data_IF_965447504083
#
_entry.id   IF_965447504083
#
_cell.length_a   1.000
_cell.length_b   1.000
_cell.length_c   1.000
_cell.angle_alpha   90.00
_cell.angle_beta   90.00
_cell.angle_gamma   90.00
#
_symmetry.space_group_name_H-M   'P 1'
#
loop_
_entity.id
_entity.type
_entity.pdbx_description
1 polymer ?
#
# COMPACT_ATOMS: atom_id res chain seq x y z
N UNK A 1 -27.47 3.66 -18.69
CA UNK A 1 -27.76 4.86 -19.76
C UNK A 1 -27.00 4.48 -20.64
N UNK A 2 -27.47 4.44 -22.17
CA UNK A 2 -26.67 3.82 -23.66
C UNK A 2 -26.59 5.38 -24.09
N UNK A 3 -26.31 6.05 -23.60
CA UNK A 3 -25.90 7.38 -24.15
C UNK A 3 -24.35 7.61 -24.72
N UNK A 4 -24.23 7.65 -26.47
CA UNK A 4 -22.91 7.63 -26.73
C UNK A 4 -21.85 8.23 -26.06
N UNK A 5 -20.67 8.43 -25.37
CA UNK A 5 -19.71 8.89 -25.02
C UNK A 5 -19.13 10.27 -25.43
N UNK A 6 -19.19 11.13 -24.63
CA UNK A 6 -18.24 12.73 -24.99
C UNK A 6 -17.18 12.77 -25.15
N UNK A 7 -15.96 11.58 -24.84
CA UNK A 7 -14.61 11.28 -24.38
C UNK A 7 -14.66 10.41 -24.93
N UNK A 8 -13.18 9.70 -24.28
CA UNK A 8 -12.57 8.43 -24.53
C UNK A 8 -12.86 7.50 -22.88
N UNK A 9 -13.54 7.13 -22.76
CA UNK A 9 -13.63 6.31 -20.99
C UNK A 9 -12.53 5.37 -20.84
N UNK A 10 -12.11 4.74 -21.40
CA UNK A 10 -11.27 3.64 -21.20
C UNK A 10 -9.97 4.64 -20.73
N UNK A 11 -9.28 5.78 -21.40
CA UNK A 11 -8.25 6.73 -21.36
C UNK A 11 -8.58 7.17 -20.14
N UNK A 12 -9.49 7.59 -19.84
CA UNK A 12 -9.95 8.85 -18.93
C UNK A 12 -10.05 7.57 -17.82
N UNK A 13 -10.51 6.05 -17.77
CA UNK A 13 -10.38 5.13 -16.49
C UNK A 13 -8.80 5.04 -16.24
N UNK A 14 -7.86 4.72 -16.98
CA UNK A 14 -6.22 4.52 -16.79
C UNK A 14 -5.62 5.88 -16.35
N UNK A 15 -5.90 6.80 -16.97
CA UNK A 15 -5.32 8.50 -16.22
C UNK A 15 -6.21 8.70 -15.13
N UNK A 16 -7.29 8.12 -14.39
CA UNK A 16 -7.46 8.18 -13.09
C UNK A 16 -6.78 7.32 -12.04
N UNK A 17 -6.76 6.46 -12.56
CA UNK A 17 -6.05 4.68 -11.53
C UNK A 17 -4.70 6.03 -11.48
N UNK A 18 -3.76 6.33 -12.36
CA UNK A 18 -2.67 6.18 -12.22
C UNK A 18 -2.57 8.26 -11.55
N UNK A 19 -3.33 8.86 -11.99
CA UNK A 19 -2.92 10.31 -11.12
C UNK A 19 -3.60 10.45 -9.99
N UNK A 20 -4.57 9.69 -9.04
CA UNK A 20 -5.51 10.03 -8.48
C UNK A 20 -4.33 9.55 -6.97
N UNK A 21 -3.02 8.76 -6.59
CA UNK A 21 -2.43 9.36 -6.08
C UNK A 21 -1.21 10.48 -5.87
N UNK A 22 -1.52 10.72 -6.74
CA UNK A 22 -0.72 12.41 -6.65
C UNK A 22 -1.11 13.72 -6.49
N UNK A 23 -2.43 13.41 -6.46
CA UNK A 23 -3.69 14.65 -6.71
C UNK A 23 -3.75 15.46 -5.38
N UNK A 24 -3.17 14.44 -3.94
CA UNK A 24 -2.92 15.08 -2.62
C UNK A 24 -2.59 15.94 -2.49
N UNK A 25 -1.06 16.63 -3.45
CA UNK A 25 0.04 17.32 -3.11
C UNK A 25 0.07 18.49 -4.32
N UNK A 26 -1.27 18.17 -5.27
CA UNK A 26 -1.66 19.62 -5.95
C UNK A 26 -2.22 20.70 -5.59
N UNK A 27 -2.85 20.33 -4.67
CA UNK A 27 -3.70 21.64 -3.52
C UNK A 27 -3.22 21.85 -2.14
N UNK A 28 -2.26 22.89 -2.36
CA UNK A 28 -1.43 23.31 -1.04
C UNK A 28 -2.34 24.00 0.05
N UNK A 29 -3.38 23.78 0.22
CA UNK A 29 -4.33 24.23 1.49
C UNK A 29 -4.75 22.48 1.57
N UNK A 30 -5.10 21.89 1.23
CA UNK A 30 -5.20 20.40 1.26
C UNK A 30 -4.09 19.97 1.95
N UNK A 31 -3.06 19.99 1.48
CA UNK A 31 -1.69 19.11 1.80
C UNK A 31 -1.01 20.20 2.89
N UNK A 32 -1.13 21.25 3.21
CA UNK A 32 -0.75 21.85 4.31
C UNK A 32 -1.65 21.47 5.35
N UNK A 33 -2.75 21.31 5.44
CA UNK A 33 -3.70 20.68 6.53
C UNK A 33 -3.87 19.00 6.91
N UNK A 34 -3.29 18.18 5.83
CA UNK A 34 -3.42 17.15 6.22
C UNK A 34 -1.80 16.40 5.94
N UNK A 35 -0.91 17.44 6.05
CA UNK A 35 0.58 16.98 5.55
C UNK A 35 1.15 15.56 5.59
N UNK A 36 1.06 15.50 6.83
CA UNK A 36 1.61 13.82 7.94
C UNK A 36 0.58 12.94 7.22
N UNK A 37 -0.31 12.79 6.56
CA UNK A 37 -1.50 11.73 5.89
C UNK A 37 -0.68 11.55 4.87
N UNK A 38 -0.62 12.38 3.71
CA UNK A 38 -0.33 12.84 2.93
C UNK A 38 1.48 12.36 2.85
N UNK A 39 2.62 12.55 3.29
CA UNK A 39 3.70 11.89 3.57
C UNK A 39 3.74 10.68 3.92
N UNK A 40 3.19 10.54 5.09
CA UNK A 40 3.37 9.36 5.95
C UNK A 40 2.26 8.36 4.49
N UNK A 41 1.19 8.24 4.58
CA UNK A 41 0.58 7.51 3.80
C UNK A 41 1.17 6.69 2.44
N UNK A 42 1.65 8.09 1.91
CA UNK A 42 2.66 8.06 0.71
C UNK A 42 4.38 6.88 0.96
N UNK A 43 4.97 7.55 1.80
CA UNK A 43 6.04 6.83 2.15
C UNK A 43 5.69 5.14 2.61
N UNK A 44 4.59 4.63 3.46
CA UNK A 44 3.93 3.83 3.66
C UNK A 44 3.59 2.67 2.42
N UNK A 45 2.79 3.34 1.49
CA UNK A 45 2.29 2.98 0.25
C UNK A 45 3.60 2.59 -0.48
N UNK A 46 4.09 3.11 -0.98
CA UNK A 46 5.68 3.14 -2.04
C UNK A 46 6.27 2.30 -0.84
N UNK A 47 6.83 2.04 0.39
CA UNK A 47 7.70 1.38 0.32
C UNK A 47 6.97 -0.21 0.47
N UNK A 48 5.78 -0.45 1.14
CA UNK A 48 4.71 -1.40 1.59
C UNK A 48 4.74 -2.42 0.12
N UNK A 49 4.01 -1.80 -1.25
CA UNK A 49 3.94 -2.21 -2.78
C UNK A 49 5.53 -2.07 -3.04
N UNK A 50 6.28 -1.35 -2.87
CA UNK A 50 8.01 -1.46 -3.43
C UNK A 50 8.39 -3.15 -3.10
N UNK A 51 8.35 -2.90 -1.96
CA UNK A 51 8.80 -4.19 -0.67
C UNK A 51 8.50 -5.74 -1.31
N UNK A 52 6.57 -5.72 -1.59
CA UNK A 52 6.07 -6.87 -1.86
C UNK A 52 6.40 -7.11 -3.48
N UNK A 53 7.08 -6.78 -4.05
CA UNK A 53 7.00 -6.67 -5.59
C UNK A 53 8.32 -7.17 -5.67
N UNK A 54 9.79 -6.36 -5.23
CA UNK A 54 10.99 -5.98 -6.05
C UNK A 54 11.89 -6.20 -4.86
N UNK A 55 11.30 -6.94 -3.51
CA UNK A 55 12.36 -7.03 -2.73
C UNK A 55 13.48 -8.42 -3.38
N UNK A 56 14.48 -8.41 -3.37
CA UNK A 56 15.05 -10.08 -4.16
C UNK A 56 14.42 -11.09 -3.06
N UNK A 57 14.12 -11.06 -2.20
CA UNK A 57 13.18 -12.75 -1.77
C UNK A 57 11.90 -12.63 -2.17
N UNK A 58 11.30 -11.64 -2.62
CA UNK A 58 9.57 -11.84 -3.18
C UNK A 58 9.94 -11.60 -4.72
N UNK A 59 11.21 -11.11 -5.34
CA UNK A 59 11.01 -11.37 -6.87
C UNK A 59 11.82 -12.93 -6.93
N UNK A 60 12.20 -13.77 -6.63
CA UNK A 60 12.46 -15.42 -6.21
C UNK A 60 11.38 -15.77 -5.97
N UNK A 61 10.01 -15.51 -5.04
CA UNK A 61 8.77 -15.72 -5.00
C UNK A 61 7.97 -15.56 -5.80
N UNK A 62 7.98 -14.13 -6.98
CA UNK A 62 6.91 -14.21 -7.91
C UNK A 62 7.80 -14.87 -9.29
N UNK A 63 8.94 -15.09 -9.50
CA UNK A 63 9.17 -15.91 -10.46
C UNK A 63 8.98 -17.53 -9.95
N UNK A 64 9.14 -18.40 -8.74
CA UNK A 64 8.41 -19.68 -8.49
C UNK A 64 6.90 -19.75 -8.85
N UNK A 65 6.52 -18.62 -8.25
CA UNK A 65 4.64 -18.74 -9.14
C UNK A 65 4.36 -18.47 -10.20
N UNK A 66 4.93 -17.87 -10.93
CA UNK A 66 4.82 -17.40 -12.46
C UNK A 66 5.88 -17.40 -13.21
N UNK A 67 6.83 -18.19 -13.28
CA UNK A 67 7.91 -18.54 -14.00
C UNK A 67 8.95 -17.30 -14.83
N UNK A 68 8.28 -16.26 -14.39
CA UNK A 68 8.71 -14.90 -14.73
C UNK A 68 9.45 -14.45 -14.17
N UNK A 69 10.96 -13.92 -14.46
CA UNK A 69 11.70 -13.07 -13.81
C UNK A 69 11.26 -11.50 -13.33
N UNK A 70 11.29 -11.20 -12.20
CA UNK A 70 10.51 -10.16 -11.30
C UNK A 70 12.14 -9.07 -11.56
N UNK A 71 11.62 -7.48 -11.67
CA UNK A 71 12.51 -7.00 -11.34
C UNK A 71 12.84 -6.87 -10.13
N UNK A 72 13.91 -6.37 -9.41
CA UNK A 72 15.00 -6.61 -8.12
C UNK A 72 15.61 -5.18 -7.64
N UNK A 73 15.16 -4.61 -6.63
CA UNK A 73 15.38 -3.19 -5.85
C UNK A 73 17.10 -3.83 -5.26
N UNK A 74 17.87 -2.70 -5.18
CA UNK A 74 19.04 -3.10 -4.50
C UNK A 74 18.77 -3.47 -3.54
N UNK A 75 19.88 -4.26 -2.34
CA UNK A 75 19.72 -4.38 -0.53
C UNK A 75 19.32 -2.93 -0.30
N UNK A 76 20.16 -2.12 -0.27
CA UNK A 76 20.16 -0.43 0.49
C UNK A 76 19.20 -0.17 0.02
N UNK A 77 18.51 0.17 -1.04
CA UNK A 77 17.09 0.79 -1.46
C UNK A 77 15.77 0.07 -1.02
N UNK A 78 15.89 -0.93 -0.61
CA UNK A 78 14.85 -2.03 -0.42
C UNK A 78 14.81 -1.97 1.59
N UNK A 79 15.99 -1.41 2.03
CA UNK A 79 16.35 -1.03 3.64
C UNK A 79 15.49 0.03 3.59
N UNK A 80 15.67 1.23 2.64
CA UNK A 80 15.68 2.67 3.23
C UNK A 80 14.20 2.90 2.85
N UNK A 81 13.57 1.80 2.01
CA UNK A 81 12.14 1.65 1.87
C UNK A 81 11.19 0.47 2.88
N UNK A 82 11.93 0.03 3.78
CA UNK A 82 11.67 -1.00 4.90
C UNK A 82 11.37 -0.15 5.84
N UNK A 83 12.45 0.73 6.29
CA UNK A 83 12.52 1.71 7.67
C UNK A 83 11.21 2.57 7.08
N UNK A 84 11.06 3.54 6.19
CA UNK A 84 10.17 4.45 5.84
C UNK A 84 8.77 4.00 5.84
N UNK A 85 8.54 2.78 5.07
CA UNK A 85 7.17 2.09 5.47
C UNK A 85 7.17 1.94 7.20
N UNK A 86 7.74 1.13 7.84
CA UNK A 86 7.44 0.45 8.88
C UNK A 86 7.26 2.03 10.03
N UNK A 87 8.51 2.97 9.85
CA UNK A 87 8.46 4.34 10.48
C UNK A 87 7.36 4.47 10.19
N UNK A 88 6.89 5.24 8.74
CA UNK A 88 5.48 6.21 8.53
C UNK A 88 4.00 5.21 8.63
N UNK A 89 3.98 4.09 8.84
CA UNK A 89 3.06 3.37 9.74
C UNK A 89 3.03 3.57 11.11
N UNK A 90 3.72 3.44 11.66
CA UNK A 90 3.96 3.68 13.14
C UNK A 90 3.55 5.35 13.25
N UNK A 91 4.27 6.05 13.49
CA UNK A 91 3.76 7.55 13.19
C UNK A 91 2.29 7.90 12.61
N UNK A 92 1.32 7.59 12.18
CA UNK A 92 0.20 7.44 11.18
C UNK A 92 -0.83 6.53 11.98
N UNK A 93 -0.07 5.79 12.73
CA UNK A 93 -1.10 5.01 13.78
C UNK A 93 -0.88 5.73 15.11
N UNK A 94 0.39 6.34 15.60
CA UNK A 94 0.09 7.45 16.44
C UNK A 94 0.05 8.51 16.33
N UNK A 95 -0.72 9.32 15.25
CA UNK A 95 -1.09 10.63 15.02
C UNK A 95 -2.36 10.07 15.21
N UNK A 96 -3.02 8.97 14.90
CA UNK A 96 -4.35 8.69 14.78
C UNK A 96 -4.88 8.65 16.17
N UNK A 97 -3.56 7.54 16.73
CA UNK A 97 -4.36 7.41 18.34
C UNK A 97 -4.21 9.06 18.96
N UNK A 98 -3.61 9.49 18.83
CA UNK A 98 -3.13 10.90 19.43
C UNK A 98 -4.18 12.25 19.59
N UNK A 99 -5.00 11.83 18.34
CA UNK A 99 -5.76 12.99 17.55
C UNK A 99 -7.05 12.45 18.41
N UNK A 100 -8.01 13.60 19.07
CA UNK A 100 -8.69 13.38 19.65
C UNK A 100 -10.33 12.80 19.00
N UNK A 101 -10.12 13.48 17.59
CA UNK A 101 -11.21 13.65 16.27
C UNK A 101 -10.62 11.99 15.52
N UNK A 102 -9.42 11.32 15.27
CA UNK A 102 -9.18 10.29 14.53
C UNK A 102 -9.26 9.55 15.39
N UNK A 103 -9.38 8.95 16.70
CA UNK A 103 -9.58 8.22 17.40
C UNK A 103 -10.86 7.85 17.89
N UNK A 104 -11.74 8.77 17.76
CA UNK A 104 -12.96 8.28 17.58
C UNK A 104 -13.57 7.70 16.67
N UNK A 105 -13.08 7.84 15.59
CA UNK A 105 -13.69 7.87 14.05
C UNK A 105 -12.59 6.28 13.96
N UNK A 106 -11.60 5.71 15.00
CA UNK A 106 -11.00 4.68 14.98
C UNK A 106 -11.31 3.05 15.08
N UNK A 107 -11.27 2.69 14.84
CA UNK A 107 -12.26 1.05 15.08
C UNK A 107 -10.84 -0.20 15.66
N UNK A 108 -11.43 -1.24 16.69
CA UNK A 108 -10.61 -1.94 16.79
C UNK A 108 -9.92 -2.80 15.26
N UNK A 109 -10.30 -2.51 14.16
CA UNK A 109 -10.22 -3.65 12.73
C UNK A 109 -9.23 -2.98 12.26
N UNK A 110 -8.79 -1.20 12.55
CA UNK A 110 -7.49 -0.56 11.62
C UNK A 110 -6.20 -1.02 12.91
N UNK A 111 -6.61 -1.06 14.03
CA UNK A 111 -5.47 -1.20 14.91
C UNK A 111 -4.83 -2.65 14.63
N UNK A 112 -5.94 -3.29 14.77
CA UNK A 112 -5.22 -4.55 14.09
C UNK A 112 -4.49 -4.77 12.77
N UNK A 113 -5.16 -4.35 11.59
CA UNK A 113 -4.60 -3.90 10.60
C UNK A 113 -3.25 -3.68 10.19
N UNK A 114 -2.90 -2.64 10.85
CA UNK A 114 -1.84 -1.87 11.19
C UNK A 114 -0.82 -2.58 12.18
N UNK A 115 -0.84 -3.42 13.09
CA UNK A 115 -0.28 -3.85 13.61
C UNK A 115 -0.05 -5.59 12.77
N UNK A 116 -0.74 -5.98 12.00
CA UNK A 116 -0.51 -7.31 11.22
C UNK A 116 0.21 -6.81 10.03
N UNK A 117 0.44 -5.57 9.52
CA UNK A 117 1.55 -4.99 8.57
C UNK A 117 2.49 -4.53 9.19
N UNK A 118 2.82 -4.01 10.52
CA UNK A 118 4.03 -3.81 11.11
C UNK A 118 4.60 -4.86 11.05
N UNK A 119 4.13 -5.76 11.92
CA UNK A 119 4.75 -7.44 12.12
C UNK A 119 5.39 -8.17 10.95
N UNK A 120 4.60 -8.33 9.77
CA UNK A 120 5.20 -8.83 8.47
C UNK A 120 6.35 -7.82 8.21
N UNK A 121 6.31 -6.56 8.40
CA UNK A 121 7.73 -5.32 7.69
C UNK A 121 8.62 -5.76 8.61
N UNK A 122 8.18 -6.20 10.19
CA UNK A 122 9.32 -5.94 11.12
C UNK A 122 9.82 -7.19 10.84
N UNK A 123 9.23 -8.39 10.27
CA UNK A 123 9.88 -9.45 10.76
C UNK A 123 10.35 -9.75 9.35
N UNK A 124 9.65 -9.58 8.37
CA UNK A 124 10.68 -9.16 7.08
C UNK A 124 12.27 -8.83 7.05
N UNK A 125 12.31 -7.82 7.97
CA UNK A 125 13.85 -6.71 7.88
C UNK A 125 14.46 -7.25 8.93
N UNK A 126 13.74 -8.04 9.93
CA UNK A 126 14.72 -9.11 11.21
C UNK A 126 15.19 -9.93 10.46
N UNK A 127 14.40 -11.03 9.13
CA UNK A 127 15.13 -11.99 8.52
C UNK A 127 16.49 -11.79 7.35
N UNK A 128 15.97 -10.19 7.44
CA UNK A 128 17.13 -9.85 5.67
C UNK A 128 18.40 -9.37 6.73
N UNK A 129 18.34 -8.55 7.86
CA UNK A 129 19.17 -8.07 8.39
C UNK A 129 20.03 -8.25 9.75
N UNK A 130 19.12 -9.19 10.61
CA UNK A 130 19.69 -9.52 11.57
C UNK A 130 19.29 -10.89 12.47
N UNK A 131 18.98 -12.09 11.76
CA UNK A 131 18.55 -13.02 11.63
C UNK A 131 20.16 -13.83 11.06
N UNK A 132 20.51 -14.72 11.71
CA UNK A 132 21.17 -15.83 11.05
C UNK A 132 21.78 -17.46 11.94
N UNK A 133 21.70 -18.20 11.25
CA UNK A 133 21.63 -19.81 11.46
C UNK A 133 19.82 -20.15 12.03
N UNK A 134 19.81 -20.97 13.12
CA UNK A 134 18.38 -21.35 12.97
C UNK A 134 17.39 -20.33 13.27
N UNK A 135 17.51 -19.43 14.06
CA UNK A 135 16.57 -17.91 13.76
C UNK A 135 16.13 -17.34 12.61
N UNK A 136 16.91 -17.65 11.33
CA UNK A 136 16.38 -17.28 10.53
C UNK A 136 15.40 -18.16 9.71
N UNK A 137 15.43 -19.55 9.87
CA UNK A 137 13.98 -20.19 9.52
C UNK A 137 12.60 -19.89 10.18
N UNK A 138 13.17 -19.49 11.33
CA UNK A 138 11.94 -19.19 12.58
C UNK A 138 11.44 -17.80 12.13
N UNK A 139 12.13 -16.94 11.63
CA UNK A 139 11.51 -15.22 11.48
C UNK A 139 11.28 -15.89 10.12
N UNK A 140 11.44 -16.36 9.03
CA UNK A 140 11.31 -16.22 8.15
C UNK A 140 9.74 -17.42 8.06
N UNK A 141 9.43 -18.22 8.72
CA UNK A 141 8.04 -18.76 8.66
C UNK A 141 7.34 -17.80 9.42
N UNK A 142 7.45 -17.05 10.33
CA UNK A 142 6.93 -16.14 11.08
C UNK A 142 6.75 -15.38 9.63
N UNK A 143 7.19 -14.57 9.19
CA UNK A 143 7.14 -13.50 7.99
C UNK A 143 6.23 -14.20 7.51
N UNK A 144 6.59 -15.58 6.42
CA UNK A 144 5.25 -16.04 5.59
C UNK A 144 3.82 -16.43 6.12
N UNK A 145 3.60 -16.97 7.67
CA UNK A 145 2.22 -17.06 8.34
C UNK A 145 1.80 -15.74 8.45
N UNK A 146 2.22 -14.67 8.90
CA UNK A 146 1.97 -13.26 8.76
C UNK A 146 1.21 -13.15 7.75
N UNK A 147 2.17 -12.89 6.20
CA UNK A 147 1.89 -12.46 4.99
C UNK A 147 0.35 -13.53 4.67
N UNK A 148 0.31 -15.05 4.80
CA UNK A 148 -0.86 -15.69 4.54
C UNK A 148 -1.98 -14.87 4.93
N UNK A 149 -1.56 -14.70 6.45
CA UNK A 149 -2.80 -13.96 7.28
C UNK A 149 -3.19 -13.02 6.69
N UNK A 150 -2.52 -11.75 6.24
CA UNK A 150 -2.38 -10.67 5.56
C UNK A 150 -3.83 -10.95 4.57
N UNK A 151 -3.24 -11.94 3.47
CA UNK A 151 -4.15 -12.21 2.03
C UNK A 151 -5.45 -12.60 2.90
N UNK A 152 -5.55 -13.66 3.64
CA UNK A 152 -6.33 -13.95 4.11
C UNK A 152 -7.56 -12.52 4.73
N UNK A 153 -7.21 -11.94 5.38
CA UNK A 153 -7.51 -10.95 5.97
C UNK A 153 -8.16 -9.64 5.08
N UNK A 154 -7.37 -9.69 3.99
CA UNK A 154 -7.75 -8.19 2.93
C UNK A 154 -9.22 -8.32 2.78
N UNK A 155 -9.93 -9.36 2.24
CA UNK A 155 -11.20 -8.95 1.81
C UNK A 155 -12.31 -8.78 3.11
N UNK A 156 -11.92 -9.26 4.23
CA UNK A 156 -12.71 -8.77 5.55
C UNK A 156 -12.40 -7.44 6.49
N UNK A 157 -11.82 -6.91 5.62
CA UNK A 157 -11.24 -5.73 6.51
C UNK A 157 -11.20 -4.42 5.97
N UNK A 158 -10.87 -3.80 6.09
CA UNK A 158 -10.37 -2.31 5.98
C UNK A 158 -9.51 -2.12 5.00
N UNK A 159 -8.77 -2.95 4.90
CA UNK A 159 -8.05 -3.21 4.11
C UNK A 159 -8.14 -3.61 2.58
N UNK A 160 -9.72 -4.47 2.58
CA UNK A 160 -9.94 -4.34 1.37
C UNK A 160 -9.98 -2.91 0.42
N UNK A 161 -9.66 -1.68 0.61
CA UNK A 161 -9.14 -0.90 -0.30
C UNK A 161 -8.20 -1.10 -1.55
N UNK A 162 -7.31 -1.77 -0.91
CA UNK A 162 -6.66 -2.58 -2.04
C UNK A 162 -7.01 -3.09 -2.96
N UNK A 163 -7.69 -3.59 -2.95
CA UNK A 163 -8.70 -4.15 -3.87
C UNK A 163 -9.71 -3.57 -4.74
N UNK A 164 -10.88 -2.55 -4.05
CA UNK A 164 -11.62 -1.82 -4.35
C UNK A 164 -10.74 -0.54 -5.00
N UNK A 165 -9.78 -0.48 -4.81
CA UNK A 165 -8.90 1.03 -5.24
C UNK A 165 -9.01 1.15 -6.84
N UNK A 166 -8.96 -0.04 -7.50
CA UNK A 166 -8.50 -0.18 -9.15
C UNK A 166 -10.18 -0.49 -10.10
N UNK A 167 -11.44 -1.23 -8.69
CA UNK A 167 -12.24 -0.77 -9.77
C UNK A 167 -13.06 0.61 -9.58
N UNK A 168 -12.97 0.98 -7.87
CA UNK A 168 -13.84 2.11 -7.93
C UNK A 168 -13.09 3.45 -8.83
N UNK A 169 -11.75 3.69 -8.62
CA UNK A 169 -11.10 4.12 -9.27
C UNK A 169 -11.31 4.82 -10.70
N UNK A 170 -11.22 3.49 -11.57
CA UNK A 170 -11.46 2.93 -12.74
C UNK A 170 -12.61 3.57 -13.63
N UNK A 171 -14.04 3.24 -12.82
CA UNK A 171 -14.95 3.40 -13.07
C UNK A 171 -15.34 5.11 -12.86
N UNK A 172 -15.01 5.75 -11.42
CA UNK A 172 -14.88 7.43 -11.60
C UNK A 172 -14.44 7.90 -13.13
N UNK A 173 -12.85 7.53 -13.64
CA UNK A 173 -12.63 7.97 -14.14
C UNK A 173 -13.20 7.62 -16.21
N UNK A 174 -13.99 6.17 -15.82
CA UNK A 174 -14.77 5.97 -16.63
C UNK A 174 -16.12 6.62 -16.87
N UNK A 175 -16.62 6.94 -15.77
CA UNK A 175 -18.26 8.27 -16.11
C UNK A 175 -17.87 9.31 -16.18
N UNK A 176 -16.21 9.70 -16.00
CA UNK A 176 -15.96 11.35 -16.46
C UNK A 176 -15.75 11.30 -17.95
N UNK A 177 -14.90 10.22 -18.64
CA UNK A 177 -14.94 10.23 -19.93
C UNK A 177 -16.28 10.03 -20.92
N UNK A 178 -16.65 9.28 -20.51
CA UNK A 178 -18.12 9.06 -21.05
C UNK A 178 -19.00 10.60 -20.90
N UNK A 179 -18.57 11.66 -20.00
CA UNK A 179 -18.94 12.97 -19.75
C UNK A 179 -18.39 13.99 -20.77
N UNK A 180 -17.28 13.46 -21.45
CA UNK A 180 -16.12 14.33 -21.98
C UNK A 180 -15.32 15.24 -20.59
N UNK A 181 -15.44 14.66 -19.55
CA UNK A 181 -15.12 15.72 -18.54
C UNK A 181 -13.05 15.45 -18.52
N UNK A 182 -11.96 16.60 -18.80
CA UNK A 182 -11.01 15.77 -18.47
C UNK A 182 -10.44 16.20 -17.35
N UNK A 183 -9.25 15.74 -16.55
CA UNK A 183 -8.44 16.36 -15.75
C UNK A 183 -6.86 16.74 -15.91
#
# INVERSE_FOLDING_TARGET
>A
DYAKPKGNPYLMAVKKIVIKPTMGWTFNEIFSRRAINFIGGFLFHLGFIGLTFFVPAHALLWKEITGIPFPVLPNIVSDILAYAALGSLIALTMHRALNPVLKLLTGKDEYFANFLIAMILFTGLLATRWAGGGSYIWLLSLHMFLADLLILYIPFSRLSHFVYYFLSVGFMGWNAGKRGVSF
#
